data_IF_142878524067
#
_entry.id   IF_142878524067
#
_cell.length_a   1.000
_cell.length_b   1.000
_cell.length_c   1.000
_cell.angle_alpha   90.00
_cell.angle_beta   90.00
_cell.angle_gamma   90.00
#
_symmetry.space_group_name_H-M   'P 1'
#
loop_
_entity.id
_entity.type
_entity.pdbx_description
1 polymer ?
#
# COMPACT_ATOMS: atom_id res chain seq x y z
N UNK A 1 -15.39 -23.14 21.34
CA UNK A 1 -15.48 -23.35 19.87
C UNK A 1 -15.67 -22.46 19.65
N UNK A 2 -15.68 -20.78 20.50
CA UNK A 2 -15.21 -19.54 20.19
C UNK A 2 -13.39 -19.07 19.48
N UNK A 3 -12.54 -19.96 20.62
CA UNK A 3 -11.32 -19.86 20.64
C UNK A 3 -10.63 -20.55 19.68
N UNK A 4 -11.47 -21.95 18.90
CA UNK A 4 -10.52 -22.48 18.11
C UNK A 4 -10.76 -21.49 15.95
N UNK A 5 -11.76 -21.57 16.15
CA UNK A 5 -12.25 -20.45 15.00
C UNK A 5 -11.77 -19.21 14.89
N UNK A 6 -11.43 -18.63 15.76
CA UNK A 6 -10.53 -17.14 15.72
C UNK A 6 -9.39 -17.52 15.91
N UNK A 7 -8.55 -18.36 16.40
CA UNK A 7 -7.12 -19.12 16.20
C UNK A 7 -7.28 -19.56 15.08
N UNK A 8 -7.94 -19.76 14.16
CA UNK A 8 -7.69 -20.46 12.50
C UNK A 8 -7.18 -19.04 11.72
N UNK A 9 -8.20 -18.43 12.04
CA UNK A 9 -8.08 -17.10 11.34
C UNK A 9 -7.18 -16.24 11.44
N UNK A 10 -6.40 -16.05 12.93
CA UNK A 10 -5.35 -15.62 13.36
C UNK A 10 -4.11 -16.25 12.57
N UNK A 11 -4.08 -17.50 12.94
CA UNK A 11 -3.25 -18.39 11.96
C UNK A 11 -2.58 -18.23 10.36
N UNK A 12 -4.21 -17.95 10.07
CA UNK A 12 -4.14 -17.68 8.15
C UNK A 12 -3.46 -16.39 8.17
N UNK A 13 -3.79 -15.29 9.28
CA UNK A 13 -3.40 -14.30 8.67
C UNK A 13 -1.73 -13.53 9.19
N UNK A 14 -1.35 -14.72 9.52
CA UNK A 14 0.46 -14.52 10.25
C UNK A 14 1.07 -15.33 8.78
N UNK A 15 0.41 -16.60 8.65
CA UNK A 15 0.90 -16.86 7.26
C UNK A 15 0.52 -16.03 6.10
N UNK A 16 -0.57 -15.49 5.87
CA UNK A 16 -0.07 -14.69 4.64
C UNK A 16 1.13 -13.45 4.91
N UNK A 17 0.92 -12.90 6.45
CA UNK A 17 2.15 -11.97 6.72
C UNK A 17 3.42 -12.52 6.21
N UNK A 18 4.04 -13.69 6.60
CA UNK A 18 5.59 -14.60 6.34
C UNK A 18 5.11 -14.55 4.78
N UNK A 19 4.10 -14.79 4.15
CA UNK A 19 4.23 -15.34 2.77
C UNK A 19 4.17 -14.16 2.09
N UNK A 20 3.72 -12.71 2.37
CA UNK A 20 4.41 -11.63 1.73
C UNK A 20 5.36 -10.85 1.85
N UNK A 21 5.92 -11.36 2.87
CA UNK A 21 7.47 -11.07 2.97
C UNK A 21 8.54 -11.11 2.22
N UNK A 22 8.70 -12.51 1.47
CA UNK A 22 9.38 -12.62 0.35
C UNK A 22 8.85 -11.93 -1.31
N UNK A 23 7.63 -11.53 -1.38
CA UNK A 23 7.07 -10.71 -2.50
C UNK A 23 7.70 -9.33 -1.85
N UNK A 24 7.55 -8.84 -1.10
CA UNK A 24 7.61 -7.45 -0.60
C UNK A 24 9.60 -7.41 -1.19
N UNK A 25 10.45 -8.33 -1.27
CA UNK A 25 11.76 -8.20 -0.70
C UNK A 25 12.24 -8.09 -2.56
N UNK A 26 11.53 -8.63 -3.19
CA UNK A 26 11.64 -8.75 -4.89
C UNK A 26 10.96 -7.42 -5.17
N UNK A 27 9.68 -6.43 -4.70
CA UNK A 27 9.10 -5.69 -5.26
C UNK A 27 9.74 -4.53 -6.36
N UNK A 28 11.06 -4.12 -5.76
CA UNK A 28 11.82 -3.08 -6.25
C UNK A 28 12.50 -3.77 -7.45
N UNK A 29 12.78 -5.15 -8.08
CA UNK A 29 13.33 -5.51 -8.82
C UNK A 29 12.09 -5.73 -10.16
N UNK A 30 11.10 -6.24 -9.63
CA UNK A 30 9.91 -6.38 -10.18
C UNK A 30 9.15 -5.01 -10.88
N UNK A 31 9.78 -3.55 -9.92
CA UNK A 31 9.09 -2.46 -10.35
C UNK A 31 9.64 -1.82 -11.70
N UNK A 32 11.21 -2.10 -11.58
CA UNK A 32 12.12 -2.12 -12.77
C UNK A 32 11.52 -2.74 -13.77
N UNK A 33 11.54 -4.03 -13.40
CA UNK A 33 11.41 -5.15 -15.24
C UNK A 33 10.36 -4.89 -15.97
N UNK A 34 8.94 -4.01 -14.83
CA UNK A 34 7.51 -4.57 -15.62
C UNK A 34 7.79 -3.82 -16.59
N UNK A 35 8.36 -2.47 -17.10
CA UNK A 35 8.61 -1.59 -17.87
C UNK A 35 8.51 -2.45 -19.16
N UNK A 36 9.53 -3.46 -19.28
CA UNK A 36 10.41 -3.78 -20.27
C UNK A 36 9.76 -5.22 -20.65
N UNK A 37 9.27 -6.30 -19.60
CA UNK A 37 8.62 -7.41 -19.61
C UNK A 37 7.26 -7.71 -18.99
N UNK A 38 6.59 -7.82 -19.55
CA UNK A 38 4.82 -7.84 -19.89
C UNK A 38 4.63 -8.95 -18.88
N UNK A 39 5.26 -10.17 -18.96
CA UNK A 39 5.48 -11.47 -18.00
C UNK A 39 5.19 -10.80 -16.72
N UNK A 40 6.46 -9.74 -16.06
CA UNK A 40 6.28 -9.25 -14.74
C UNK A 40 5.32 -8.17 -14.88
N UNK A 41 4.87 -7.46 -15.66
CA UNK A 41 3.89 -6.52 -15.30
C UNK A 41 2.61 -7.04 -15.12
N UNK A 42 2.22 -7.95 -15.89
CA UNK A 42 0.52 -8.95 -15.67
C UNK A 42 1.11 -9.59 -14.15
N UNK A 43 2.24 -10.30 -13.40
CA UNK A 43 2.12 -10.46 -12.12
C UNK A 43 2.09 -9.00 -11.23
N UNK A 44 2.78 -8.27 -11.50
CA UNK A 44 2.65 -6.55 -10.66
C UNK A 44 1.34 -6.76 -10.30
N UNK A 45 0.26 -6.64 -11.51
CA UNK A 45 -0.85 -6.53 -11.50
C UNK A 45 -1.70 -7.32 -11.01
N UNK A 46 -1.85 -8.88 -10.87
CA UNK A 46 -2.55 -9.70 -10.26
C UNK A 46 -2.03 -9.84 -8.43
N UNK A 47 -0.57 -8.80 -8.82
CA UNK A 47 0.12 -8.61 -6.46
C UNK A 47 -1.04 -7.57 -6.62
N UNK A 48 -1.02 -6.61 -7.24
CA UNK A 48 -2.38 -5.27 -6.89
C UNK A 48 -3.59 -5.66 -6.31
N UNK A 49 -4.13 -6.61 -7.73
CA UNK A 49 -5.71 -7.23 -7.25
C UNK A 49 -5.74 -8.00 -5.98
N UNK A 50 -5.05 -8.51 -5.83
CA UNK A 50 -4.37 -9.22 -4.28
C UNK A 50 -4.70 -8.17 -3.15
N UNK A 51 -4.05 -7.60 -2.99
CA UNK A 51 -3.72 -6.57 -2.03
C UNK A 51 -5.00 -6.24 -1.59
N UNK A 52 -6.07 -5.44 -2.35
CA UNK A 52 -7.16 -5.14 -2.72
C UNK A 52 -8.24 -6.41 -2.19
N UNK A 53 -8.35 -7.82 -2.48
CA UNK A 53 -8.66 -8.40 -1.86
C UNK A 53 -8.30 -8.72 -0.69
N UNK A 54 -7.41 -8.70 -0.03
CA UNK A 54 -6.78 -8.61 1.33
C UNK A 54 -7.10 -7.67 2.12
N UNK A 55 -7.49 -6.16 1.72
CA UNK A 55 -8.18 -5.31 2.62
C UNK A 55 -9.36 -5.39 2.87
N UNK A 56 -9.79 -6.27 1.56
CA UNK A 56 -11.37 -6.31 1.67
C UNK A 56 -11.84 -7.05 2.85
N UNK A 57 -10.74 -8.27 2.96
CA UNK A 57 -11.14 -9.11 3.98
C UNK A 57 -10.98 -8.91 5.69
N UNK A 58 -9.33 -8.01 5.46
CA UNK A 58 -9.69 -7.39 6.77
C UNK A 58 -10.69 -6.15 7.13
N UNK A 59 -11.16 -5.48 6.23
CA UNK A 59 -12.23 -4.72 6.52
C UNK A 59 -13.40 -5.63 7.02
N UNK A 60 -14.06 -7.02 6.59
CA UNK A 60 -15.14 -7.50 6.55
C UNK A 60 -14.62 -7.93 8.08
N UNK A 61 -13.15 -8.23 8.22
CA UNK A 61 -13.53 -8.76 9.84
C UNK A 61 -13.23 -7.61 11.22
N UNK A 62 -12.51 -6.56 10.75
CA UNK A 62 -13.20 -5.37 11.60
C UNK A 62 -14.52 -5.33 11.49
N UNK A 63 -15.08 -4.98 10.84
CA UNK A 63 -16.46 -5.00 10.82
C UNK A 63 -17.53 -6.26 11.25
N UNK A 64 -16.98 -7.37 11.33
CA UNK A 64 -17.69 -8.23 11.91
C UNK A 64 -17.31 -8.01 13.38
N UNK A 65 -15.97 -7.90 13.73
CA UNK A 65 -15.96 -7.65 15.16
C UNK A 65 -16.58 -6.42 16.17
N UNK A 66 -16.27 -5.79 15.35
CA UNK A 66 -17.19 -4.39 15.66
C UNK A 66 -18.80 -4.94 16.20
N UNK A 67 -19.54 -5.53 15.04
CA UNK A 67 -20.82 -5.81 15.13
C UNK A 67 -20.77 -7.05 16.82
N UNK A 68 -19.94 -7.73 16.50
CA UNK A 68 -20.21 -9.42 17.73
C UNK A 68 -19.66 -8.25 19.00
N UNK A 69 -19.17 -6.99 19.47
CA UNK A 69 -18.78 -6.51 20.19
C UNK A 69 -20.02 -5.74 20.35
N UNK A 70 -20.67 -5.29 19.68
CA UNK A 70 -22.27 -4.45 20.17
C UNK A 70 -22.81 -5.25 20.47
N UNK A 71 -23.34 -6.64 19.95
CA UNK A 71 -24.51 -7.09 20.15
C UNK A 71 -23.99 -8.46 21.48
N UNK A 72 -22.45 -7.80 22.23
CA UNK A 72 -22.40 -8.51 23.58
C UNK A 72 -22.83 -7.54 24.27
N UNK A 73 -22.53 -6.12 23.90
CA UNK A 73 -23.09 -5.44 25.08
C UNK A 73 -24.43 -5.13 25.11
N UNK A 74 -25.48 -5.02 23.93
CA UNK A 74 -26.92 -4.82 24.23
C UNK A 74 -27.12 -5.92 24.23
N UNK A 75 -26.58 -7.39 25.00
CA UNK A 75 -27.13 -8.50 25.53
C UNK A 75 -27.12 -8.30 26.99
N UNK A 76 -25.77 -7.67 28.07
CA UNK A 76 -25.51 -7.01 28.70
C UNK A 76 -26.09 -5.91 29.51
N UNK A 77 -26.53 -5.00 28.97
CA UNK A 77 -27.24 -3.89 29.32
C UNK A 77 -28.90 -3.85 29.01
N UNK A 78 -29.33 -5.15 28.48
CA UNK A 78 -30.77 -5.15 28.19
C UNK A 78 -31.51 -6.39 29.39
N UNK A 79 -30.88 -6.83 30.26
CA UNK A 79 -31.16 -7.70 31.60
C UNK A 79 -32.02 -7.02 32.52
N UNK A 80 -33.21 -7.44 32.22
CA UNK A 80 -34.55 -6.66 33.42
C UNK A 80 -35.33 -8.08 33.22
N UNK A 81 -35.43 -8.74 32.29
CA UNK A 81 -36.77 -10.16 32.43
C UNK A 81 -35.64 -11.30 32.75
N UNK A 82 -36.05 -11.79 33.89
CA UNK A 82 -35.41 -12.72 34.93
C UNK A 82 -36.14 -14.05 34.13
N UNK A 83 -36.52 -14.14 32.56
CA UNK A 83 -36.44 -15.31 31.90
C UNK A 83 -35.74 -15.48 31.20
N UNK A 84 -34.80 -14.89 31.03
CA UNK A 84 -33.90 -15.31 29.74
C UNK A 84 -32.37 -16.01 30.54
N UNK A 85 -32.44 -15.97 31.97
CA UNK A 85 -31.64 -16.89 32.60
C UNK A 85 -31.06 -17.98 32.01
N UNK A 86 -32.10 -18.75 31.46
CA UNK A 86 -31.78 -20.25 31.02
C UNK A 86 -31.09 -20.43 29.27
N UNK A 87 -31.31 -19.70 28.92
CA UNK A 87 -29.81 -19.89 27.70
C UNK A 87 -28.52 -19.68 27.95
N UNK A 88 -27.87 -20.84 28.34
CA UNK A 88 -26.05 -21.09 28.58
C UNK A 88 -25.60 -19.87 27.52
N UNK A 89 -24.81 -18.73 27.95
CA UNK A 89 -23.59 -18.07 27.09
C UNK A 89 -23.18 -18.53 26.30
N UNK A 90 -22.58 -20.44 25.99
CA UNK A 90 -22.45 -21.05 24.98
C UNK A 90 -23.16 -20.76 23.77
N UNK A 91 -24.48 -20.77 23.83
CA UNK A 91 -25.24 -21.04 22.84
C UNK A 91 -25.41 -19.82 21.51
N UNK A 92 -25.14 -18.70 22.16
CA UNK A 92 -25.19 -17.50 21.58
C UNK A 92 -24.64 -17.19 20.34
N UNK A 93 -23.64 -18.47 19.59
CA UNK A 93 -22.46 -18.81 18.47
C UNK A 93 -23.44 -19.47 17.44
N UNK A 94 -24.47 -20.18 17.36
CA UNK A 94 -25.13 -20.50 16.36
C UNK A 94 -26.03 -19.96 15.97
N UNK A 95 -26.04 -19.00 15.87
CA UNK A 95 -26.94 -17.66 14.85
C UNK A 95 -26.94 -18.21 13.28
N UNK A 96 -27.66 -18.26 12.85
CA UNK A 96 -27.51 -18.56 11.23
C UNK A 96 -26.61 -17.65 10.30
N UNK A 97 -26.78 -16.46 11.18
CA UNK A 97 -25.91 -15.32 10.56
C UNK A 97 -24.37 -15.72 11.01
N UNK A 98 -24.15 -16.09 12.06
CA UNK A 98 -22.41 -16.17 12.52
C UNK A 98 -21.78 -17.53 11.72
N UNK A 99 -23.10 -18.66 11.34
CA UNK A 99 -22.58 -19.71 10.59
C UNK A 99 -22.25 -19.30 8.81
N UNK A 100 -23.36 -18.40 8.49
CA UNK A 100 -23.75 -17.77 7.45
C UNK A 100 -21.48 -17.27 6.84
N UNK A 101 -21.78 -16.09 7.25
CA UNK A 101 -20.61 -15.49 7.50
C UNK A 101 -19.41 -16.13 8.02
N UNK A 102 -19.06 -17.60 8.62
CA UNK A 102 -17.71 -17.78 8.65
C UNK A 102 -17.89 -18.71 7.55
N UNK A 103 -18.66 -19.13 6.89
CA UNK A 103 -18.21 -20.41 5.75
C UNK A 103 -18.10 -19.10 4.56
N UNK A 104 -18.54 -18.07 4.62
CA UNK A 104 -18.25 -16.73 3.55
C UNK A 104 -16.71 -16.33 3.73
N UNK A 105 -16.57 -16.65 5.02
CA UNK A 105 -14.97 -15.51 5.42
C UNK A 105 -14.29 -16.89 4.96
N UNK A 106 -14.20 -18.00 5.68
CA UNK A 106 -13.65 -19.13 4.90
C UNK A 106 -12.95 -19.38 3.35
N UNK A 107 -14.32 -19.23 2.69
CA UNK A 107 -14.17 -19.05 1.56
C UNK A 107 -13.31 -17.48 0.61
N UNK A 108 -13.76 -16.92 1.34
CA UNK A 108 -12.48 -15.44 1.11
C UNK A 108 -11.14 -15.96 1.46
N UNK A 109 -10.98 -16.53 3.05
CA UNK A 109 -9.84 -16.59 3.35
C UNK A 109 -8.85 -17.47 2.18
N UNK A 110 -9.52 -18.66 1.72
CA UNK A 110 -9.03 -19.56 1.04
C UNK A 110 -8.97 -19.32 -0.48
N UNK A 111 -9.61 -18.66 -0.76
CA UNK A 111 -9.58 -17.35 -2.11
C UNK A 111 -8.06 -17.00 -2.26
N UNK A 112 -7.90 -15.78 -1.50
CA UNK A 112 -6.66 -15.41 -0.95
C UNK A 112 -5.49 -15.76 -0.43
N UNK A 113 -5.80 -17.08 -0.09
CA UNK A 113 -4.35 -17.85 0.38
C UNK A 113 -3.73 -18.63 -1.04
N UNK A 114 -5.17 -19.37 -2.39
CA UNK A 114 -4.32 -19.75 -3.29
C UNK A 114 -3.71 -18.66 -3.96
N UNK A 115 -4.46 -17.62 -4.55
CA UNK A 115 -3.74 -16.34 -5.23
C UNK A 115 -2.59 -16.07 -4.85
N UNK A 116 -2.48 -15.53 -3.68
CA UNK A 116 -1.05 -15.79 -2.74
C UNK A 116 0.31 -16.93 -2.73
N UNK A 117 0.01 -17.95 -2.63
CA UNK A 117 0.85 -18.99 -3.42
C UNK A 117 0.97 -19.16 -4.58
N UNK A 118 -0.13 -19.10 -6.10
CA UNK A 118 0.09 -18.95 -7.28
C UNK A 118 1.39 -17.43 -7.70
N UNK A 119 1.10 -16.28 -6.42
CA UNK A 119 1.77 -15.12 -7.13
C UNK A 119 3.31 -15.48 -6.43
N UNK A 120 3.61 -16.53 -5.83
CA UNK A 120 4.78 -16.52 -4.71
C UNK A 120 5.72 -17.37 -5.69
N UNK A 121 4.89 -18.52 -6.42
CA UNK A 121 4.97 -19.78 -7.20
C UNK A 121 5.99 -18.95 -8.56
N UNK A 122 4.91 -18.39 -9.25
CA UNK A 122 5.35 -17.59 -10.47
C UNK A 122 6.35 -16.54 -10.06
N UNK A 123 6.59 -15.81 -8.90
CA UNK A 123 7.64 -15.13 -8.18
C UNK A 123 8.97 -16.16 -8.59
N UNK A 124 9.05 -16.97 -8.47
CA UNK A 124 10.32 -18.24 -8.68
C UNK A 124 10.47 -18.13 -9.84
N UNK A 125 9.53 -18.56 -10.75
CA UNK A 125 9.94 -18.72 -12.04
C UNK A 125 10.45 -17.31 -12.98
N UNK A 126 9.91 -16.13 -12.88
CA UNK A 126 10.38 -14.76 -13.18
C UNK A 126 11.99 -14.80 -12.52
N UNK A 127 12.22 -15.10 -11.72
CA UNK A 127 13.36 -15.05 -11.72
C UNK A 127 14.19 -13.69 -11.00
N UNK A 128 13.70 -12.80 -10.08
CA UNK A 128 12.98 -11.83 -9.43
C UNK A 128 14.04 -12.00 -8.41
N UNK A 129 14.96 -10.94 -8.24
CA UNK A 129 15.65 -11.54 -7.48
C UNK A 129 15.39 -9.81 -5.78
N UNK A 130 16.26 -10.48 -4.73
CA UNK A 130 16.42 -9.67 -3.63
C UNK A 130 17.32 -8.59 -3.85
N UNK A 131 17.08 -7.40 -4.30
CA UNK A 131 18.07 -6.16 -4.33
C UNK A 131 18.06 -5.71 -3.24
N UNK A 132 18.89 -6.28 -2.54
CA UNK A 132 20.25 -6.18 -1.69
C UNK A 132 20.82 -4.99 -1.96
N UNK A 133 21.39 -4.65 -2.93
CA UNK A 133 22.50 -3.41 -3.29
C UNK A 133 20.93 -2.74 -4.13
N UNK A 134 20.59 -1.34 -3.34
CA UNK A 134 20.49 -0.17 -4.15
C UNK A 134 22.24 0.53 -4.29
N UNK A 135 22.16 -0.50 -5.22
CA UNK A 135 23.52 -0.09 -6.53
C UNK A 135 23.34 1.42 -6.33
N UNK A 136 24.19 1.95 -5.66
CA UNK A 136 24.19 3.84 -5.94
C UNK A 136 24.47 3.83 -7.62
N UNK A 137 23.51 3.77 -7.89
CA UNK A 137 23.29 3.78 -9.46
C UNK A 137 22.27 5.49 -8.52
N UNK A 138 23.12 6.32 -8.70
CA UNK A 138 23.05 8.10 -8.48
C UNK A 138 22.54 7.99 -10.17
N UNK A 139 21.20 7.92 -9.91
CA UNK A 139 20.36 8.38 -11.23
C UNK A 139 21.13 10.22 -10.93
N UNK A 140 22.57 10.19 -11.70
CA UNK A 140 22.88 10.95 -12.50
C UNK A 140 21.81 11.10 -13.82
N UNK A 141 20.73 11.96 -13.14
CA UNK A 141 19.53 12.28 -14.63
C UNK A 141 20.11 12.69 -15.33
N UNK A 142 20.19 12.01 -16.56
CA UNK A 142 20.94 12.37 -17.93
C UNK A 142 20.72 14.15 -18.03
N UNK A 143 21.83 14.44 -17.78
CA UNK A 143 22.13 15.83 -18.16
C UNK A 143 21.14 16.39 -19.00
N UNK A 144 20.19 16.23 -19.08
CA UNK A 144 18.85 16.54 -20.34
C UNK A 144 18.77 17.94 -20.33
N UNK A 145 20.22 18.01 -21.58
CA UNK A 145 20.67 19.08 -22.40
C UNK A 145 19.36 19.55 -23.31
N UNK A 146 18.34 20.63 -22.80
CA UNK A 146 17.37 20.85 -23.28
C UNK A 146 17.71 22.06 -23.88
N UNK A 147 17.92 21.90 -25.23
CA UNK A 147 18.19 23.42 -25.81
C UNK A 147 17.03 23.81 -26.51
N UNK A 148 16.50 24.77 -25.10
CA UNK A 148 15.50 25.53 -25.15
C UNK A 148 15.66 26.94 -26.48
N UNK A 149 14.84 26.57 -27.06
CA UNK A 149 14.33 27.61 -27.87
C UNK A 149 13.60 28.83 -27.24
N UNK A 150 14.78 29.74 -26.95
CA UNK A 150 14.32 30.98 -25.67
C UNK A 150 13.38 31.93 -26.51
N UNK A 151 13.23 31.77 -27.87
CA UNK A 151 12.12 32.62 -28.33
C UNK A 151 10.67 32.76 -28.35
N UNK A 152 10.40 31.05 -27.65
CA UNK A 152 9.44 30.56 -27.74
C UNK A 152 8.67 30.77 -25.86
N UNK A 153 9.82 31.48 -25.29
CA UNK A 153 9.29 31.52 -23.84
C UNK A 153 9.07 33.22 -23.76
N UNK A 154 7.72 33.24 -23.23
CA UNK A 154 7.18 34.82 -23.42
C UNK A 154 6.24 34.53 -21.71
N UNK A 155 6.33 35.72 -21.16
CA UNK A 155 5.49 36.22 -19.84
C UNK A 155 6.71 35.98 -18.60
N UNK A 156 7.69 35.61 -18.89
CA UNK A 156 8.93 35.36 -17.63
C UNK A 156 9.79 36.06 -17.34
N UNK A 157 10.21 37.48 -18.09
CA UNK A 157 11.33 37.99 -18.59
C UNK A 157 11.21 38.94 -16.70
N UNK A 158 10.48 39.37 -15.74
CA UNK A 158 10.09 39.51 -14.59
C UNK A 158 11.02 38.44 -13.76
N UNK A 159 10.31 37.34 -13.73
CA UNK A 159 10.87 36.45 -12.74
C UNK A 159 12.66 36.08 -13.31
N UNK A 160 12.82 36.13 -14.89
CA UNK A 160 14.25 36.49 -15.01
C UNK A 160 15.41 37.38 -14.56
N UNK A 161 14.62 38.37 -14.51
CA UNK A 161 15.55 39.66 -13.80
C UNK A 161 15.46 39.28 -12.29
N UNK A 162 14.49 39.04 -11.77
CA UNK A 162 14.26 38.88 -10.61
C UNK A 162 15.24 37.81 -9.69
N UNK A 163 15.53 36.64 -10.52
CA UNK A 163 16.51 35.32 -10.56
C UNK A 163 18.00 36.40 -10.80
N UNK A 164 17.85 36.68 -11.21
CA UNK A 164 19.69 37.94 -11.99
C UNK A 164 19.86 38.72 -10.51
N UNK A 165 19.05 39.34 -10.16
CA UNK A 165 18.96 40.32 -9.10
C UNK A 165 19.77 39.56 -8.14
N UNK A 166 18.85 38.17 -7.56
CA UNK A 166 19.45 37.37 -6.35
C UNK A 166 20.67 36.34 -6.71
N UNK A 167 21.46 36.09 -8.50
CA UNK A 167 22.39 35.41 -8.35
C UNK A 167 23.61 36.07 -8.60
N UNK A 168 23.39 37.64 -9.09
CA UNK A 168 24.49 38.49 -9.40
C UNK A 168 24.82 39.38 -8.33
N UNK A 169 23.68 39.93 -7.33
CA UNK A 169 23.50 40.59 -6.08
C UNK A 169 24.79 40.10 -5.25
N UNK A 170 25.74 41.58 -5.50
CA UNK A 170 27.27 41.49 -4.02
C UNK A 170 26.20 41.35 -2.69
N UNK A 171 25.49 40.37 -2.43
CA UNK A 171 25.24 40.16 -0.88
C UNK A 171 26.47 39.32 -0.38
N UNK A 172 27.88 40.03 0.29
CA UNK A 172 28.94 39.88 1.42
C UNK A 172 28.54 38.95 2.38
N UNK A 173 28.54 37.61 1.49
CA UNK A 173 28.57 36.62 2.70
C UNK A 173 29.36 35.59 2.94
N UNK A 174 30.51 36.10 4.21
CA UNK A 174 31.33 35.26 4.81
C UNK A 174 30.36 34.26 5.19
N UNK A 175 31.17 32.73 4.34
CA UNK A 175 30.93 31.65 4.81
C UNK A 175 29.59 31.22 4.83
N UNK A 176 28.45 31.46 3.59
CA UNK A 176 27.45 30.09 3.39
C UNK A 176 26.84 29.70 1.79
N UNK A 177 26.56 28.23 1.33
CA UNK A 177 25.99 28.34 -0.32
C UNK A 177 24.71 29.19 -0.37
N UNK A 178 24.47 29.80 -1.53
CA UNK A 178 23.41 30.42 -1.81
C UNK A 178 22.36 29.49 -1.85
N UNK A 179 20.85 29.40 -1.67
CA UNK A 179 20.17 28.20 -2.39
C UNK A 179 18.92 29.36 -2.90
N UNK A 180 18.92 29.14 -4.21
CA UNK A 180 17.36 29.80 -4.71
C UNK A 180 16.37 28.51 -5.08
N UNK A 181 15.41 28.21 -4.62
CA UNK A 181 14.05 27.33 -4.90
C UNK A 181 13.01 28.02 -5.81
N UNK A 182 13.14 27.45 -6.44
CA UNK A 182 11.72 27.17 -7.61
C UNK A 182 10.49 26.28 -7.13
N UNK A 183 9.97 26.85 -6.85
CA UNK A 183 8.35 26.07 -6.56
C UNK A 183 6.88 26.37 -8.05
N UNK A 184 6.69 24.92 -8.15
CA UNK A 184 5.51 25.16 -9.14
C UNK A 184 4.53 24.23 -9.55
N UNK A 185 3.31 24.30 -9.64
CA UNK A 185 3.01 22.75 -10.02
C UNK A 185 3.70 22.00 -11.24
N UNK A 186 3.15 21.06 -11.55
CA UNK A 186 3.86 20.04 -12.65
C UNK A 186 3.53 20.52 -13.99
N UNK A 187 4.39 20.79 -14.88
CA UNK A 187 3.90 20.94 -16.54
C UNK A 187 3.72 22.64 -16.02
N UNK A 188 3.77 23.64 -15.75
CA UNK A 188 4.23 25.13 -15.65
C UNK A 188 5.58 24.81 -15.80
N UNK A 189 6.53 25.02 -16.87
CA UNK A 189 7.56 24.82 -17.58
C UNK A 189 8.36 25.54 -16.28
N UNK A 190 9.12 24.93 -15.31
CA UNK A 190 9.72 25.15 -13.79
C UNK A 190 10.65 24.59 -14.12
N UNK A 191 11.61 25.44 -15.41
CA UNK A 191 13.20 25.27 -15.46
C UNK A 191 14.07 26.30 -15.66
N UNK A 192 14.82 25.88 -14.54
CA UNK A 192 15.92 26.99 -14.33
C UNK A 192 17.25 26.26 -14.31
N UNK A 193 18.43 26.47 -15.19
CA UNK A 193 19.60 25.78 -15.69
C UNK A 193 20.96 26.94 -14.64
#
# INVERSE_FOLDING_TARGET
>A
MKLARSEGIDSQLKKWKKTMSPIQAVLADASQKQIKERVVQLWVNDLQDLAYDIDDVLDDLATEGLRRKLNQETSVNSSTSKVLKLVPNCCTNFTPHNIMYGRKMSSKLDEVTTKLHDLVDQKNDFGLKVNVERSNITEKRLEQNSLVDESKIMGREGDKEALMGKLLGEEECDESVSVVSIVGMAGIHTLIR
#
